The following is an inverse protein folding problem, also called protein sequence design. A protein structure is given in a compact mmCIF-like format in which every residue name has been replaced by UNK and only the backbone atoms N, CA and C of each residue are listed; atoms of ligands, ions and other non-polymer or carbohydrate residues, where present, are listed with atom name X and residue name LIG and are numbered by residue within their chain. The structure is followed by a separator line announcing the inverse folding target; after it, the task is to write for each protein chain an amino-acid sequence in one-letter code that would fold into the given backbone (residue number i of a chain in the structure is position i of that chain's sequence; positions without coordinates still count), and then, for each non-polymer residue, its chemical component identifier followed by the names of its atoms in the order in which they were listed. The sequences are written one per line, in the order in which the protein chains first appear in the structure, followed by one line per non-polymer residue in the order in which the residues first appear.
data_IF_172632729192
#
_entry.id   IF_172632729192
#
_cell.length_a   1.000
_cell.length_b   1.000
_cell.length_c   1.000
_cell.angle_alpha   90.00
_cell.angle_beta   90.00
_cell.angle_gamma   90.00
#
_symmetry.space_group_name_H-M   'P 1'
#
loop_
_entity.id
_entity.type
_entity.pdbx_description
1 polymer ?
#
# COMPACT_ATOMS: atom_id res chain seq x y z
N UNK A 1 37.34 -13.42 -20.66
CA UNK A 1 36.95 -11.89 -19.70
C UNK A 1 36.33 -12.74 -18.81
N UNK A 2 36.64 -12.63 -17.35
CA UNK A 2 35.98 -13.58 -16.32
C UNK A 2 35.17 -13.03 -15.68
N UNK A 3 33.56 -13.25 -15.60
CA UNK A 3 32.80 -12.47 -14.92
C UNK A 3 32.66 -12.68 -13.37
N UNK A 4 32.85 -11.73 -12.35
CA UNK A 4 32.99 -12.03 -11.01
C UNK A 4 31.71 -12.23 -10.83
N UNK A 5 31.40 -13.81 -9.81
CA UNK A 5 29.67 -13.74 -8.88
C UNK A 5 29.92 -13.09 -8.30
N UNK A 6 28.81 -11.84 -7.65
CA UNK A 6 28.25 -10.95 -6.70
C UNK A 6 27.89 -11.80 -5.52
N UNK A 7 28.51 -12.54 -4.62
CA UNK A 7 28.13 -13.09 -3.62
C UNK A 7 27.22 -12.34 -2.42
N UNK A 8 26.15 -12.33 -3.04
CA UNK A 8 25.21 -11.55 -2.21
C UNK A 8 24.90 -12.83 -0.78
N UNK A 9 25.35 -12.34 0.79
CA UNK A 9 25.41 -13.16 1.84
C UNK A 9 23.90 -13.02 2.05
N UNK A 10 22.84 -13.98 2.00
CA UNK A 10 21.59 -13.95 3.11
C UNK A 10 21.75 -14.24 4.34
N UNK A 11 21.35 -13.07 5.25
CA UNK A 11 21.36 -13.94 6.44
C UNK A 11 19.44 -14.33 6.16
N UNK A 12 19.81 -16.02 6.76
CA UNK A 12 18.67 -16.66 7.07
C UNK A 12 18.33 -16.23 8.42
N UNK A 13 16.90 -15.94 8.69
CA UNK A 13 16.52 -15.65 9.98
C UNK A 13 16.12 -17.22 10.31
N UNK A 14 17.07 -17.51 11.36
CA UNK A 14 16.81 -18.97 11.63
C UNK A 14 16.65 -18.61 12.91
N UNK A 15 14.52 -18.76 12.96
CA UNK A 15 14.10 -19.38 14.75
C UNK A 15 14.94 -19.49 15.84
N UNK A 16 14.21 -17.79 16.24
CA UNK A 16 14.09 -17.64 17.75
C UNK A 16 13.44 -18.60 18.53
N UNK A 17 14.11 -19.00 19.28
CA UNK A 17 14.00 -20.40 20.08
C UNK A 17 13.27 -19.52 21.36
N UNK A 18 12.22 -20.35 21.93
CA UNK A 18 11.16 -20.14 22.91
C UNK A 18 12.34 -20.53 24.31
N UNK A 19 11.47 -19.59 25.87
CA UNK A 19 11.96 -20.61 26.77
C UNK A 19 10.45 -20.50 27.64
N UNK A 20 9.93 -21.47 27.77
CA UNK A 20 8.33 -21.52 28.32
C UNK A 20 9.15 -22.06 30.54
N UNK A 21 7.84 -21.35 30.56
CA UNK A 21 7.28 -21.97 32.34
C UNK A 21 8.21 -21.52 33.54
N UNK A 22 7.49 -21.75 34.90
CA UNK A 22 6.43 -21.92 35.41
C UNK A 22 6.66 -20.29 36.63
N UNK A 23 5.40 -20.37 37.50
CA UNK A 23 3.68 -19.53 37.85
C UNK A 23 3.40 -19.06 38.82
N UNK A 24 2.57 -18.89 39.43
CA UNK A 24 1.13 -17.61 39.67
C UNK A 24 0.88 -17.40 40.83
N UNK A 25 0.81 -15.80 41.27
CA UNK A 25 0.12 -15.85 42.41
C UNK A 25 -0.89 -14.30 41.97
N UNK A 26 -2.45 -14.95 42.48
CA UNK A 26 -3.09 -14.28 42.83
C UNK A 26 -3.43 -13.31 43.80
N UNK A 27 -3.35 -11.57 43.16
CA UNK A 27 -3.93 -11.35 44.99
C UNK A 27 -5.16 -9.70 44.21
N UNK A 28 -6.32 -10.33 44.31
CA UNK A 28 -7.21 -9.58 44.15
C UNK A 28 -7.32 -7.98 45.31
N UNK A 29 -6.65 -6.40 44.41
CA UNK A 29 -7.44 -5.07 45.30
C UNK A 29 -7.64 -4.33 45.04
N UNK A 30 -9.70 -4.10 44.52
CA UNK A 30 -10.57 -3.05 44.12
C UNK A 30 -9.85 -1.73 45.19
N UNK A 31 -9.99 -0.83 44.90
CA UNK A 31 -9.98 0.92 45.75
C UNK A 31 -9.60 2.23 44.12
N UNK A 32 -10.78 2.61 44.37
CA UNK A 32 -11.58 3.84 43.85
C UNK A 32 -10.63 4.89 43.49
N UNK A 33 -10.98 6.05 42.63
CA UNK A 33 -10.35 6.91 42.06
C UNK A 33 -10.35 8.58 42.86
N UNK A 34 -9.34 9.05 43.08
CA UNK A 34 -8.84 10.57 43.57
C UNK A 34 -9.73 11.58 42.97
N UNK A 35 -10.55 11.79 43.27
CA UNK A 35 -11.25 13.12 43.46
C UNK A 35 -10.21 14.40 44.01
N UNK A 36 -10.17 15.27 43.18
CA UNK A 36 -9.75 16.49 43.48
C UNK A 36 -10.37 17.73 43.58
N UNK A 37 -10.77 18.50 44.83
CA UNK A 37 -11.44 19.11 45.21
C UNK A 37 -11.76 20.82 44.68
N UNK A 38 -12.93 21.14 44.50
CA UNK A 38 -12.79 22.04 43.69
C UNK A 38 -13.30 23.14 44.88
N UNK A 39 -12.62 24.52 44.65
CA UNK A 39 -12.44 25.50 45.30
C UNK A 39 -13.20 26.36 44.35
N UNK A 40 -14.07 27.27 45.48
CA UNK A 40 -15.38 28.27 44.36
C UNK A 40 -14.17 29.52 45.24
N UNK A 41 -13.96 30.42 44.65
CA UNK A 41 -13.67 31.70 44.42
C UNK A 41 -14.98 32.85 43.74
N UNK A 42 -15.14 34.11 44.88
CA UNK A 42 -16.06 34.77 44.84
C UNK A 42 -15.86 35.67 43.55
N UNK A 43 -16.79 35.81 42.98
CA UNK A 43 -17.28 37.31 42.17
C UNK A 43 -16.88 38.53 42.69
N UNK A 44 -15.78 39.37 41.24
CA UNK A 44 -15.83 40.58 41.65
C UNK A 44 -15.27 41.03 40.46
N UNK A 45 -16.15 42.37 40.44
CA UNK A 45 -16.86 43.09 38.96
C UNK A 45 -15.38 43.58 38.36
N UNK A 46 -15.08 43.53 37.30
CA UNK A 46 -15.00 45.04 36.41
C UNK A 46 -14.32 43.70 34.76
N UNK A 47 -15.13 44.77 33.77
CA UNK A 47 -14.77 44.16 32.66
C UNK A 47 -13.10 44.50 31.54
N UNK A 48 -13.36 43.57 30.97
CA UNK A 48 -12.49 43.86 29.69
C UNK A 48 -13.15 43.00 28.35
N UNK A 49 -12.54 43.88 27.45
CA UNK A 49 -13.43 43.22 25.64
C UNK A 49 -12.57 42.01 25.46
N UNK A 50 -13.41 40.84 24.86
CA UNK A 50 -12.92 40.03 24.58
C UNK A 50 -11.80 40.57 23.11
N UNK A 51 -10.75 40.02 23.32
CA UNK A 51 -10.19 40.00 22.25
C UNK A 51 -10.51 38.92 21.18
N UNK A 52 -10.77 39.37 20.30
CA UNK A 52 -11.07 38.55 19.27
C UNK A 52 -9.79 37.50 18.45
N UNK A 53 -9.05 36.88 18.85
CA UNK A 53 -8.15 36.28 18.24
C UNK A 53 -8.89 35.31 16.78
N UNK A 54 -8.53 36.49 15.84
CA UNK A 54 -8.29 36.25 14.53
C UNK A 54 -7.05 35.61 14.39
N UNK A 55 -7.35 34.32 14.34
CA UNK A 55 -6.17 33.05 13.44
C UNK A 55 -6.86 33.77 12.19
N UNK A 56 -5.74 34.42 11.90
CA UNK A 56 -5.58 34.71 10.72
C UNK A 56 -4.73 32.95 9.93
N UNK A 57 -5.33 32.08 9.32
CA UNK A 57 -5.16 31.29 8.78
C UNK A 57 -4.47 32.31 7.23
N UNK A 58 -3.33 32.04 7.81
CA UNK A 58 -2.27 31.96 6.17
C UNK A 58 -2.69 31.11 5.82
N UNK A 59 -3.54 31.32 4.34
CA UNK A 59 -3.98 30.73 3.35
C UNK A 59 -2.09 30.47 2.82
N UNK A 60 -1.50 29.72 3.26
CA UNK A 60 -0.32 29.04 2.41
C UNK A 60 -1.06 28.72 1.15
N UNK A 61 -0.57 30.10 0.21
CA UNK A 61 -0.70 30.00 -0.98
C UNK A 61 -0.23 28.96 -1.51
N UNK A 62 -0.76 27.67 -1.93
CA UNK A 62 -0.69 26.34 -2.17
C UNK A 62 -0.27 26.62 -3.86
N UNK A 63 1.42 25.97 -3.23
CA UNK A 63 2.11 26.00 -4.18
C UNK A 63 2.30 24.99 -5.26
N UNK A 64 1.52 25.20 -6.32
CA UNK A 64 0.70 23.89 -7.48
C UNK A 64 2.37 22.68 -7.31
N UNK A 65 1.83 22.12 -7.17
CA UNK A 65 2.92 20.78 -7.34
C UNK A 65 3.38 20.90 -8.85
N UNK A 66 4.50 20.66 -9.72
CA UNK A 66 5.07 20.15 -10.65
C UNK A 66 5.84 19.23 -10.89
N UNK A 67 5.47 18.50 -11.66
CA UNK A 67 6.45 17.06 -11.91
C UNK A 67 7.48 17.25 -12.41
N UNK A 68 9.04 17.71 -11.66
CA UNK A 68 10.30 17.79 -12.77
C UNK A 68 10.85 16.85 -12.87
N UNK A 69 10.82 15.30 -12.98
CA UNK A 69 11.50 14.02 -12.99
C UNK A 69 11.58 13.44 -14.17
N UNK A 70 11.24 14.16 -15.35
CA UNK A 70 11.30 14.06 -16.75
C UNK A 70 11.02 12.72 -17.02
N UNK A 71 10.58 11.75 -16.06
CA UNK A 71 10.30 10.17 -16.24
C UNK A 71 9.25 10.00 -17.33
N UNK A 72 8.18 10.77 -17.53
CA UNK A 72 6.89 10.38 -17.87
C UNK A 72 6.87 11.50 -19.37
N UNK A 73 8.36 11.35 -20.29
CA UNK A 73 7.79 12.12 -21.73
C UNK A 73 8.78 10.99 -23.07
N UNK A 74 8.58 11.35 -23.88
CA UNK A 74 8.78 10.45 -25.01
C UNK A 74 10.63 9.66 -24.97
N UNK A 75 10.91 10.97 -24.64
CA UNK A 75 12.47 10.60 -24.51
C UNK A 75 12.96 9.70 -23.46
N UNK A 76 12.31 9.34 -22.57
CA UNK A 76 12.90 8.77 -21.31
C UNK A 76 12.01 7.26 -21.99
N UNK A 77 11.10 6.85 -22.70
CA UNK A 77 10.49 5.71 -23.16
C UNK A 77 11.43 4.79 -22.70
N UNK A 78 12.42 4.59 -24.14
CA UNK A 78 13.26 3.26 -23.95
C UNK A 78 13.78 2.76 -22.50
N UNK A 79 14.35 3.80 -21.76
CA UNK A 79 14.94 3.68 -20.44
C UNK A 79 13.68 3.11 -19.48
N UNK A 80 12.67 3.97 -19.71
CA UNK A 80 11.75 3.11 -18.75
C UNK A 80 11.08 1.99 -18.95
N UNK A 81 11.16 1.71 -20.32
CA UNK A 81 10.76 0.32 -20.46
C UNK A 81 11.35 -1.17 -20.14
N UNK A 82 12.89 -0.76 -20.23
CA UNK A 82 13.68 -1.53 -20.06
C UNK A 82 13.62 -1.97 -18.30
N UNK A 83 13.67 -0.62 -17.36
CA UNK A 83 13.64 -0.61 -15.84
C UNK A 83 12.12 -1.61 -15.95
N UNK A 84 11.06 -1.22 -16.07
CA UNK A 84 9.64 -1.78 -16.32
C UNK A 84 9.71 -3.26 -16.71
N UNK A 85 10.54 -3.78 -17.71
CA UNK A 85 11.01 -5.29 -17.88
C UNK A 85 11.53 -5.70 -17.01
N UNK A 86 12.67 -5.61 -16.10
CA UNK A 86 13.45 -6.09 -15.14
C UNK A 86 12.44 -5.87 -13.96
N UNK A 87 12.01 -5.22 -13.55
CA UNK A 87 10.80 -4.98 -13.00
C UNK A 87 10.13 -5.78 -13.16
N UNK A 88 9.20 -6.36 -13.96
CA UNK A 88 8.70 -7.24 -14.36
C UNK A 88 9.10 -8.84 -13.71
N UNK A 89 10.21 -9.34 -14.75
CA UNK A 89 11.00 -10.13 -14.08
C UNK A 89 11.42 -10.61 -13.05
N UNK A 90 12.05 -9.39 -12.38
CA UNK A 90 12.70 -10.13 -10.93
C UNK A 90 11.17 -10.13 -9.83
N UNK A 91 10.03 -9.35 -9.38
CA UNK A 91 9.04 -9.36 -9.35
C UNK A 91 8.47 -10.99 -9.27
N UNK A 92 7.96 -11.83 -10.72
CA UNK A 92 7.93 -12.70 -11.01
C UNK A 92 8.76 -14.21 -10.48
N UNK A 93 9.82 -13.92 -10.71
CA UNK A 93 11.10 -14.82 -10.17
C UNK A 93 10.75 -14.90 -8.38
N UNK A 94 10.20 -13.52 -7.57
CA UNK A 94 9.95 -13.40 -6.40
C UNK A 94 8.66 -14.39 -6.03
N UNK A 95 7.60 -13.81 -6.58
CA UNK A 95 6.42 -14.91 -6.78
C UNK A 95 6.63 -16.33 -6.76
N UNK A 96 7.18 -16.49 -7.66
CA UNK A 96 7.80 -18.18 -8.14
C UNK A 96 8.35 -18.92 -6.63
N UNK A 97 8.90 -18.07 -5.53
CA UNK A 97 9.59 -18.21 -4.74
C UNK A 97 8.25 -19.48 -3.88
N UNK A 98 6.95 -19.04 -3.85
CA UNK A 98 5.95 -19.58 -3.04
C UNK A 98 4.81 -20.68 -3.77
N UNK A 99 4.42 -21.40 -3.92
CA UNK A 99 3.72 -22.54 -3.96
C UNK A 99 2.25 -21.60 -4.79
N UNK A 100 1.63 -22.11 -5.32
CA UNK A 100 0.49 -21.86 -5.62
C UNK A 100 -0.25 -21.20 -4.53
N UNK A 101 -0.99 -21.76 -3.36
CA UNK A 101 -1.38 -21.17 -2.39
C UNK A 101 -2.85 -20.82 -3.19
N UNK A 102 -3.88 -22.14 -2.96
CA UNK A 102 -5.32 -21.99 -3.36
C UNK A 102 -6.31 -20.62 -2.23
N UNK A 103 -5.65 -21.09 -1.29
CA UNK A 103 -6.47 -20.38 -0.39
C UNK A 103 -6.71 -19.21 -0.45
N UNK A 104 -4.98 -18.46 -0.95
CA UNK A 104 -5.09 -16.93 -1.37
C UNK A 104 -6.36 -16.24 -2.07
N UNK A 105 -6.79 -17.21 -3.31
CA UNK A 105 -7.68 -16.69 -4.26
C UNK A 105 -8.86 -17.27 -4.48
N UNK A 106 -9.67 -18.02 -3.41
CA UNK A 106 -10.72 -18.68 -2.98
C UNK A 106 -11.35 -17.84 -2.97
N UNK A 107 -12.84 -17.28 -2.30
CA UNK A 107 -13.65 -16.17 -1.68
C UNK A 107 -13.97 -17.02 -0.64
N UNK A 108 -13.64 -16.42 0.52
CA UNK A 108 -13.54 -17.13 2.20
C UNK A 108 -13.43 -17.83 2.47
N UNK A 109 -11.78 -18.79 1.81
CA UNK A 109 -11.26 -19.34 2.13
C UNK A 109 -10.03 -18.98 3.45
N UNK A 110 -10.04 -17.67 3.74
CA UNK A 110 -9.34 -17.34 4.68
C UNK A 110 -10.45 -16.49 5.40
N UNK A 111 -10.69 -16.33 6.50
CA UNK A 111 -11.31 -15.42 7.47
C UNK A 111 -10.73 -13.67 7.62
N UNK A 112 -10.96 -13.12 6.82
CA UNK A 112 -10.55 -11.47 6.85
C UNK A 112 -11.64 -10.81 7.26
N UNK A 113 -11.99 -10.57 8.78
CA UNK A 113 -12.27 -9.86 9.62
C UNK A 113 -13.79 -9.92 8.96
N UNK A 114 -14.41 -8.44 8.41
CA UNK A 114 -15.69 -8.38 7.70
C UNK A 114 -15.45 -8.10 6.06
N UNK A 115 -14.58 -8.57 5.68
CA UNK A 115 -13.86 -8.30 4.46
C UNK A 115 -14.91 -9.89 3.32
N UNK A 116 -15.69 -9.33 2.41
CA UNK A 116 -16.30 -10.43 1.48
C UNK A 116 -15.48 -10.47 0.46
N UNK A 117 -14.49 -11.54 0.01
CA UNK A 117 -13.83 -11.97 -1.17
C UNK A 117 -12.25 -12.90 -0.76
N UNK A 118 -12.04 -13.16 -1.75
CA UNK A 118 -9.99 -13.64 -1.74
C UNK A 118 -9.50 -12.72 -0.91
N UNK A 119 -8.51 -13.71 -0.35
CA UNK A 119 -7.34 -12.45 0.03
C UNK A 119 -6.43 -11.88 -0.82
N UNK A 120 -6.03 -12.11 -1.88
CA UNK A 120 -5.55 -11.53 -2.47
C UNK A 120 -6.46 -9.74 -2.92
N UNK A 121 -7.75 -10.13 -3.01
CA UNK A 121 -8.52 -8.98 -3.49
C UNK A 121 -8.52 -8.25 -2.18
N UNK A 122 -8.30 -8.45 -1.14
CA UNK A 122 -8.33 -7.67 0.34
C UNK A 122 -6.47 -6.85 0.13
N UNK A 123 -5.76 -7.90 -0.26
CA UNK A 123 -4.76 -7.16 0.12
C UNK A 123 -4.17 -5.68 -1.13
N UNK A 124 -4.41 -6.60 -2.22
CA UNK A 124 -4.88 -5.70 -3.43
C UNK A 124 -5.51 -3.85 -3.03
N UNK A 125 -6.88 -4.30 -2.72
CA UNK A 125 -7.64 -3.30 -2.54
C UNK A 125 -7.62 -1.71 -1.08
N UNK A 126 -6.50 -2.67 -0.14
CA UNK A 126 -5.79 -2.38 0.83
C UNK A 126 -4.78 -1.22 0.24
N UNK A 127 -4.09 -1.95 -0.33
CA UNK A 127 -2.71 -1.17 -1.13
C UNK A 127 -3.28 0.18 -1.84
N UNK A 128 -4.31 -0.50 -2.88
CA UNK A 128 -4.44 0.61 -3.80
C UNK A 128 -5.33 1.83 -2.87
N UNK A 129 -5.53 1.78 -1.72
CA UNK A 129 -6.45 2.63 -1.00
C UNK A 129 -5.68 3.63 -0.54
N UNK A 130 -4.29 2.89 0.03
CA UNK A 130 -3.53 3.59 0.69
C UNK A 130 -2.25 4.58 -0.55
N UNK A 131 -2.48 3.81 -1.72
CA UNK A 131 -1.94 4.49 -2.46
C UNK A 131 -2.53 5.50 -3.29
N UNK A 132 -3.74 5.51 -3.14
CA UNK A 132 -4.62 6.37 -3.45
C UNK A 132 -4.68 8.01 -2.77
N UNK A 133 -4.43 7.53 -1.33
CA UNK A 133 -4.44 8.49 -0.12
C UNK A 133 -3.22 9.52 -0.63
N UNK A 134 -2.26 9.11 -1.26
CA UNK A 134 -0.95 9.20 -1.42
C UNK A 134 -0.50 9.76 -3.08
N UNK A 135 -1.91 9.86 -3.48
CA UNK A 135 -2.29 10.58 -5.05
C UNK A 135 -1.81 9.69 -6.22
N UNK A 136 -0.82 8.48 -5.79
CA UNK A 136 -0.72 7.36 -6.94
C UNK A 136 -1.52 7.81 -8.47
N UNK A 137 -3.03 7.40 -8.30
CA UNK A 137 -3.71 7.19 -9.40
C UNK A 137 -4.11 8.28 -10.42
N UNK A 138 -3.22 9.94 -9.67
CA UNK A 138 -3.94 11.09 -10.26
C UNK A 138 -2.42 10.79 -11.49
N UNK A 139 -1.21 9.77 -11.07
CA UNK A 139 -0.53 10.16 -12.13
C UNK A 139 -1.19 9.43 -13.85
N UNK A 140 -0.77 9.94 -14.81
CA UNK A 140 -0.81 9.60 -16.18
C UNK A 140 -1.00 7.96 -16.53
N UNK A 141 -0.16 7.61 -16.16
CA UNK A 141 0.44 6.30 -15.91
C UNK A 141 0.12 4.98 -14.97
N UNK A 142 -0.87 5.51 -14.10
CA UNK A 142 -0.92 4.64 -13.00
C UNK A 142 -2.62 4.81 -12.85
N UNK A 143 -2.95 2.99 -12.70
CA UNK A 143 -4.18 2.75 -12.74
C UNK A 143 -5.03 1.68 -12.05
N UNK A 144 -5.44 1.95 -11.44
CA UNK A 144 -6.08 0.96 -10.32
C UNK A 144 -6.66 -0.09 -10.76
N UNK A 145 -6.49 -1.30 -9.86
CA UNK A 145 -7.28 -2.77 -10.61
C UNK A 145 -9.07 -2.39 -9.66
N UNK A 146 -9.08 -2.06 -8.99
CA UNK A 146 -10.34 -1.92 -7.93
C UNK A 146 -10.68 -0.39 -7.84
N UNK A 147 -11.20 0.37 -8.77
CA UNK A 147 -11.40 1.67 -8.84
C UNK A 147 -12.59 2.35 -8.23
N UNK A 148 -13.67 1.35 -7.66
CA UNK A 148 -14.48 1.80 -7.13
C UNK A 148 -14.34 1.73 -5.72
N UNK A 149 -14.56 3.07 -5.23
CA UNK A 149 -14.52 3.59 -4.08
C UNK A 149 -13.07 4.36 -3.46
N UNK A 150 -11.87 4.54 -4.33
CA UNK A 150 -10.71 5.14 -4.10
C UNK A 150 -11.20 5.90 -2.76
N UNK A 151 -10.78 6.19 -2.00
CA UNK A 151 -9.89 7.92 -1.55
C UNK A 151 -9.44 8.88 -1.89
N UNK A 152 -10.04 9.79 -1.78
CA UNK A 152 -9.13 10.93 -2.26
C UNK A 152 -7.85 11.39 -1.87
N UNK A 153 -7.25 11.75 -2.66
CA UNK A 153 -5.60 12.01 -2.34
C UNK A 153 -5.47 13.03 -1.24
N UNK A 154 -5.17 13.18 -0.10
CA UNK A 154 -4.53 14.02 0.82
C UNK A 154 -3.55 14.71 0.63
N UNK A 155 -3.21 14.89 -0.75
CA UNK A 155 -2.03 15.71 -1.38
C UNK A 155 -2.51 16.65 -1.71
N UNK A 156 -1.80 18.10 -2.04
CA UNK A 156 -2.30 18.50 -3.22
C UNK A 156 -1.53 18.00 -4.65
N UNK A 157 -2.59 18.17 -5.39
CA UNK A 157 -2.61 17.82 -7.26
C UNK A 157 -1.00 18.06 -7.73
N UNK A 158 -0.42 17.40 -8.37
CA UNK A 158 0.89 17.65 -9.40
C UNK A 158 0.48 17.42 -10.85
N UNK A 159 1.42 18.50 -10.98
CA UNK A 159 0.37 19.09 -12.82
C UNK A 159 2.10 17.91 -13.73
N UNK A 160 0.98 17.12 -14.12
CA UNK A 160 2.32 16.30 -15.23
C UNK A 160 2.45 16.74 -16.61
N UNK A 161 3.53 16.29 -17.17
CA UNK A 161 4.08 16.28 -18.19
C UNK A 161 2.18 16.30 -19.56
N UNK A 162 2.03 16.90 -20.40
CA UNK A 162 0.75 16.43 -21.10
C UNK A 162 1.30 15.89 -22.35
N UNK A 163 2.13 14.57 -22.43
CA UNK A 163 2.66 13.85 -23.44
C UNK A 163 1.27 13.20 -24.40
N UNK A 164 0.31 12.43 -23.20
CA UNK A 164 -0.60 11.20 -23.81
C UNK A 164 -1.91 12.46 -24.69
N UNK A 165 -2.49 11.66 -25.20
CA UNK A 165 -3.96 11.98 -25.85
C UNK A 165 -4.38 11.81 -24.82
N UNK A 166 -5.61 13.26 -24.81
CA UNK A 166 -6.77 13.21 -23.29
C UNK A 166 -7.71 11.60 -24.01
N UNK A 167 -7.67 10.88 -24.68
CA UNK A 167 -8.41 9.56 -24.58
C UNK A 167 -7.52 8.64 -23.65
N UNK A 168 -6.47 8.54 -23.65
CA UNK A 168 -5.77 7.90 -22.19
C UNK A 168 -6.29 7.88 -21.18
N UNK A 169 -6.98 8.66 -20.91
CA UNK A 169 -7.57 8.98 -19.67
C UNK A 169 -8.63 7.64 -19.29
N UNK A 170 -9.47 7.73 -20.35
CA UNK A 170 -10.43 6.43 -20.45
C UNK A 170 -9.77 5.02 -20.76
N UNK A 171 -9.02 4.80 -21.07
CA UNK A 171 -7.96 3.41 -21.34
C UNK A 171 -7.43 2.98 -20.10
N UNK A 172 -8.67 1.94 -19.36
CA UNK A 172 -7.95 0.83 -18.07
C UNK A 172 -8.62 -0.71 -18.83
N UNK A 173 -7.28 -1.72 -19.07
CA UNK A 173 -6.76 -2.11 -19.54
C UNK A 173 -7.17 -3.75 -17.92
N UNK A 174 -6.85 -3.32 -17.08
CA UNK A 174 -6.47 -3.72 -15.65
C UNK A 174 -7.00 -5.12 -15.60
N UNK A 175 -8.73 -5.39 -16.13
CA UNK A 175 -9.45 -6.21 -15.79
C UNK A 175 -8.77 -7.55 -16.71
N UNK A 176 -8.51 -7.59 -17.53
CA UNK A 176 -7.47 -8.16 -19.15
C UNK A 176 -6.10 -8.91 -18.20
N UNK A 177 -5.47 -7.70 -17.73
CA UNK A 177 -4.05 -7.79 -16.87
C UNK A 177 -4.47 -8.85 -15.58
N UNK A 178 -5.46 -8.32 -15.09
CA UNK A 178 -5.87 -9.59 -13.22
C UNK A 178 -6.08 -10.68 -14.23
N UNK A 179 -7.35 -10.75 -15.04
CA UNK A 179 -7.44 -12.50 -15.44
C UNK A 179 -6.48 -13.33 -16.58
N UNK A 180 -5.50 -12.55 -17.35
CA UNK A 180 -3.96 -13.19 -18.27
C UNK A 180 -3.42 -13.58 -16.61
N UNK A 181 -2.83 -12.80 -15.97
CA UNK A 181 -2.22 -13.07 -14.36
C UNK A 181 -2.52 -14.27 -13.66
N UNK A 182 -3.84 -14.55 -13.26
CA UNK A 182 -4.22 -15.56 -12.41
C UNK A 182 -4.67 -17.04 -13.17
N UNK A 183 -4.94 -16.79 -14.18
CA UNK A 183 -5.86 -17.61 -15.19
C UNK A 183 -4.93 -18.37 -16.00
N UNK A 184 -3.60 -17.62 -16.37
CA UNK A 184 -2.79 -17.90 -17.65
C UNK A 184 -1.34 -18.16 -17.14
N UNK A 185 -0.77 -17.12 -16.24
CA UNK A 185 0.47 -16.91 -16.11
C UNK A 185 0.63 -17.44 -14.68
N UNK A 186 0.42 -16.62 -13.47
CA UNK A 186 0.57 -17.79 -12.28
C UNK A 186 0.34 -18.92 -12.00
N UNK A 187 -0.39 -19.71 -12.75
CA UNK A 187 -0.58 -21.30 -12.85
C UNK A 187 0.49 -22.13 -13.63
N UNK A 188 1.27 -21.48 -14.19
CA UNK A 188 2.45 -21.85 -15.01
C UNK A 188 3.48 -21.36 -14.51
N UNK A 189 3.66 -20.05 -13.41
CA UNK A 189 5.26 -19.89 -12.91
C UNK A 189 4.73 -20.32 -11.94
N UNK A 190 4.25 -20.52 -10.53
CA UNK A 190 4.13 -20.99 -9.37
C UNK A 190 4.21 -22.76 -9.21
N UNK A 191 5.01 -23.34 -8.04
CA UNK A 191 4.58 -24.79 -8.28
C UNK A 191 3.34 -25.29 -7.58
N UNK A 192 2.53 -25.79 -7.96
CA UNK A 192 1.21 -26.61 -7.74
C UNK A 192 1.46 -27.12 -6.52
N UNK A 193 0.44 -26.44 -5.27
CA UNK A 193 0.55 -26.62 -3.67
C UNK A 193 0.64 -25.75 -2.80
N UNK A 194 0.37 -26.38 -1.68
CA UNK A 194 0.17 -25.27 -0.03
C UNK A 194 1.24 -24.97 0.34
N UNK A 195 2.11 -23.63 0.64
CA UNK A 195 3.32 -24.17 1.54
C UNK A 195 2.95 -22.97 2.55
N UNK A 196 1.72 -22.51 2.95
CA UNK A 196 1.60 -22.15 3.94
C UNK A 196 1.86 -20.54 4.01
N UNK A 197 2.08 -20.01 2.91
CA UNK A 197 2.59 -18.78 2.84
C UNK A 197 1.66 -17.77 1.75
N UNK A 198 0.38 -18.12 2.26
CA UNK A 198 -0.54 -17.09 1.57
C UNK A 198 -0.16 -15.55 1.69
N UNK A 199 -0.06 -15.40 2.75
CA UNK A 199 0.58 -13.89 2.93
C UNK A 199 1.88 -13.23 2.30
N UNK A 200 2.72 -13.50 1.90
CA UNK A 200 3.63 -13.31 1.35
C UNK A 200 3.35 -13.52 -0.47
N UNK A 201 2.78 -15.04 -0.67
CA UNK A 201 2.14 -15.02 -2.18
C UNK A 201 1.52 -13.57 -2.65
N UNK A 202 0.32 -13.04 -1.50
CA UNK A 202 -0.57 -12.01 -1.84
C UNK A 202 -0.07 -10.76 -2.08
N UNK A 203 1.12 -10.26 -1.02
CA UNK A 203 1.94 -9.57 -1.82
C UNK A 203 2.82 -9.19 -2.59
N UNK A 204 3.14 -10.05 -3.05
CA UNK A 204 4.33 -10.57 -4.25
C UNK A 204 3.33 -10.61 -5.52
N UNK A 205 2.12 -11.13 -5.50
CA UNK A 205 0.88 -10.87 -6.58
C UNK A 205 0.57 -9.63 -6.41
N UNK A 206 0.27 -8.95 -5.22
CA UNK A 206 0.24 -7.49 -5.32
C UNK A 206 1.24 -6.41 -6.39
N UNK A 207 2.15 -6.74 -5.78
CA UNK A 207 3.61 -5.87 -6.56
C UNK A 207 3.54 -6.27 -8.28
N UNK A 208 3.41 -7.79 -8.89
CA UNK A 208 3.48 -8.38 -9.75
C UNK A 208 2.34 -7.61 -10.51
N UNK A 209 1.24 -7.56 -9.91
CA UNK A 209 0.36 -6.88 -10.64
C UNK A 209 0.33 -5.72 -11.12
N UNK A 210 0.82 -4.87 -10.27
CA UNK A 210 1.46 -3.01 -10.37
C UNK A 210 2.24 -3.03 -11.52
N UNK A 211 3.50 -3.74 -10.87
CA UNK A 211 4.27 -4.03 -12.26
C UNK A 211 4.05 -4.49 -13.76
N UNK A 212 2.85 -4.88 -13.79
CA UNK A 212 2.36 -5.83 -15.02
C UNK A 212 1.31 -5.39 -16.24
N UNK A 213 0.90 -3.98 -15.85
CA UNK A 213 0.51 -2.92 -16.78
C UNK A 213 0.78 -1.75 -17.64
N UNK A 214 2.14 -2.14 -17.93
CA UNK A 214 3.27 -0.81 -18.72
C UNK A 214 2.95 -1.23 -20.17
N UNK A 215 2.20 -1.53 -20.58
CA UNK A 215 2.06 -1.48 -21.76
C UNK A 215 0.36 -1.30 -22.41
#
# INVERSE_FOLDING_TARGET
MECKLLDVVFASISSLKTPSSLPPHSYLAHHQPNTLKFLQSKSGTNGHHPLHASSSFRTRYAKERVDSSQTLTLDAIRKSLILQEDSIIFNLLLRAQYAYNANTYNDGALCIGSFHGSFVKFIVKETERLHAQAGRYTSPDEHPFFPENLPHSMLLPSQYPKVLHPCADSININKKVWNMYFTDLLPKLAKAGDDDNCGSAAVCDTVCLQVCYWE
#
